data_IF_978398836267
#
_entry.id   IF_978398836267
#
_cell.length_a   1.000
_cell.length_b   1.000
_cell.length_c   1.000
_cell.angle_alpha   90.00
_cell.angle_beta   90.00
_cell.angle_gamma   90.00
#
_symmetry.space_group_name_H-M   'P 1'
#
loop_
_entity.id
_entity.type
_entity.pdbx_description
1 polymer ?
#
# COMPACT_ATOMS: atom_id res chain seq x y z
N UNK A 1 -22.41 8.65 13.70
CA UNK A 1 -21.61 10.05 13.19
C UNK A 1 -22.17 10.81 14.46
N UNK A 2 -21.01 11.51 14.69
CA UNK A 2 -21.29 12.89 15.54
C UNK A 2 -22.90 14.01 15.25
N UNK A 3 -22.96 13.86 15.80
CA UNK A 3 -24.88 14.84 16.09
C UNK A 3 -24.51 16.37 14.95
N UNK A 4 -24.82 16.42 14.15
CA UNK A 4 -24.38 17.93 13.58
C UNK A 4 -25.02 18.90 13.81
N UNK A 5 -24.37 19.70 14.35
CA UNK A 5 -24.60 20.57 15.24
C UNK A 5 -25.38 22.21 14.43
N UNK A 6 -26.40 22.47 14.94
CA UNK A 6 -26.81 23.80 14.60
C UNK A 6 -26.41 24.54 14.12
N UNK A 7 -26.84 25.62 12.83
CA UNK A 7 -25.75 26.15 12.53
C UNK A 7 -25.32 27.58 13.06
N UNK A 8 -25.90 28.16 14.09
CA UNK A 8 -25.54 29.05 15.34
C UNK A 8 -23.96 28.80 16.11
N UNK A 9 -24.14 27.23 16.38
CA UNK A 9 -22.94 26.79 16.78
C UNK A 9 -21.86 26.63 16.36
N UNK A 10 -21.93 26.40 15.22
CA UNK A 10 -21.16 25.74 13.62
C UNK A 10 -20.50 27.42 13.88
N UNK A 11 -21.06 28.01 13.01
CA UNK A 11 -20.50 29.38 13.16
C UNK A 11 -19.62 30.13 14.22
N UNK A 12 -20.15 30.02 15.26
CA UNK A 12 -19.48 30.36 16.81
C UNK A 12 -18.20 29.52 16.73
N UNK A 13 -18.69 28.26 16.44
CA UNK A 13 -16.94 27.60 16.48
C UNK A 13 -15.94 27.84 15.56
N UNK A 14 -16.44 27.92 13.96
CA UNK A 14 -15.79 28.79 13.20
C UNK A 14 -15.06 30.09 13.67
N UNK A 15 -15.51 30.40 13.61
CA UNK A 15 -15.01 32.01 14.39
C UNK A 15 -14.13 31.86 15.28
N UNK A 16 -14.33 30.80 16.53
CA UNK A 16 -13.02 30.47 16.90
C UNK A 16 -11.85 29.32 16.88
N UNK A 17 -12.13 29.11 15.77
CA UNK A 17 -11.08 28.02 14.96
C UNK A 17 -9.40 28.72 14.74
N UNK A 18 -9.04 30.09 14.59
CA UNK A 18 -8.06 30.55 14.71
C UNK A 18 -7.00 30.19 16.16
N UNK A 19 -8.57 30.72 16.74
CA UNK A 19 -7.71 31.30 18.63
C UNK A 19 -7.53 29.87 18.93
N UNK A 20 -8.39 28.89 18.67
CA UNK A 20 -7.86 27.62 19.69
C UNK A 20 -6.58 27.03 18.78
N UNK A 21 -6.20 27.37 17.59
CA UNK A 21 -5.12 26.75 16.84
C UNK A 21 -3.86 27.30 17.67
N UNK A 22 -3.82 28.74 18.00
CA UNK A 22 -2.90 29.43 18.65
C UNK A 22 -2.91 29.30 20.32
N UNK A 23 -3.88 28.15 20.65
CA UNK A 23 -4.25 28.22 22.04
C UNK A 23 -2.82 27.22 22.68
N UNK A 24 -1.88 27.49 23.39
CA UNK A 24 -1.09 26.28 24.44
C UNK A 24 -1.89 24.99 24.62
N UNK A 25 -1.18 23.83 24.71
CA UNK A 25 -2.13 22.54 25.24
C UNK A 25 -2.61 22.96 26.34
N UNK A 26 -1.86 23.74 27.54
CA UNK A 26 -2.77 24.25 28.88
C UNK A 26 -3.62 24.81 29.27
N UNK A 27 -4.02 26.15 28.20
CA UNK A 27 -5.07 27.05 27.93
C UNK A 27 -6.18 26.84 27.17
N UNK A 28 -6.19 25.03 26.60
CA UNK A 28 -7.19 24.22 25.65
C UNK A 28 -7.80 24.07 26.42
N UNK A 29 -8.48 23.24 27.52
CA UNK A 29 -9.00 23.21 28.74
C UNK A 29 -9.84 24.61 29.26
N UNK A 30 -9.32 25.87 29.60
CA UNK A 30 -10.33 26.49 29.94
C UNK A 30 -11.21 27.56 28.49
N UNK A 31 -10.45 27.25 27.79
CA UNK A 31 -10.70 27.48 26.28
C UNK A 31 -12.31 26.66 25.63
N UNK A 32 -12.08 25.80 25.90
CA UNK A 32 -13.25 24.67 25.57
C UNK A 32 -14.50 24.64 26.84
N UNK A 33 -14.18 25.05 27.46
CA UNK A 33 -15.02 25.51 28.54
C UNK A 33 -15.25 26.61 28.34
N UNK A 34 -15.19 27.58 27.90
CA UNK A 34 -15.91 28.94 27.66
C UNK A 34 -16.58 28.73 26.18
N UNK A 35 -15.98 28.13 25.52
CA UNK A 35 -17.08 27.84 24.14
C UNK A 35 -17.91 26.71 24.45
N UNK A 36 -18.13 25.97 25.71
CA UNK A 36 -19.33 25.50 26.03
C UNK A 36 -20.48 25.90 26.84
N UNK A 37 -19.62 26.99 27.59
CA UNK A 37 -20.64 27.75 28.18
C UNK A 37 -21.60 28.57 27.09
N UNK A 38 -20.97 29.11 26.44
CA UNK A 38 -21.36 29.60 24.98
C UNK A 38 -22.74 28.72 24.20
N UNK A 39 -22.09 27.74 23.73
CA UNK A 39 -22.53 27.19 23.30
C UNK A 39 -24.11 26.25 23.97
N UNK A 40 -24.25 25.87 25.36
CA UNK A 40 -25.37 25.82 26.42
C UNK A 40 -26.21 26.99 26.30
N UNK A 41 -25.81 28.06 26.16
CA UNK A 41 -26.33 29.21 26.11
C UNK A 41 -27.11 29.60 24.75
N UNK A 42 -26.68 29.03 23.24
CA UNK A 42 -27.09 28.97 22.74
C UNK A 42 -28.04 27.81 22.36
N UNK A 43 -28.47 27.16 23.37
CA UNK A 43 -29.00 25.72 23.04
C UNK A 43 -30.55 26.71 24.03
N UNK A 44 -30.21 27.63 24.52
CA UNK A 44 -31.76 28.06 25.57
C UNK A 44 -31.50 27.37 27.07
N UNK A 45 -30.24 26.95 27.33
CA UNK A 45 -30.27 25.85 28.38
C UNK A 45 -29.73 27.06 29.61
N UNK A 46 -30.09 27.70 30.49
CA UNK A 46 -30.07 28.68 31.57
C UNK A 46 -29.22 27.93 32.37
N UNK A 47 -28.24 29.38 33.09
CA UNK A 47 -27.24 28.79 33.99
C UNK A 47 -27.44 28.45 35.08
N UNK A 48 -27.60 27.37 35.81
CA UNK A 48 -27.55 27.13 37.38
C UNK A 48 -28.87 26.20 37.29
N UNK A 49 -29.29 25.21 36.28
CA UNK A 49 -30.44 23.90 36.13
C UNK A 49 -29.89 23.09 36.22
N UNK A 50 -30.36 22.20 36.67
CA UNK A 50 -30.45 20.54 37.36
C UNK A 50 -29.83 20.29 36.28
N UNK A 51 -28.41 19.64 36.24
CA UNK A 51 -27.71 18.82 35.37
C UNK A 51 -26.67 20.20 33.96
N UNK A 52 -26.89 21.10 34.57
CA UNK A 52 -25.87 22.42 33.68
C UNK A 52 -24.53 21.47 33.57
N UNK A 53 -23.86 21.64 34.64
CA UNK A 53 -22.22 20.87 34.54
C UNK A 53 -22.24 19.62 33.50
N UNK A 54 -23.53 18.98 33.58
CA UNK A 54 -23.84 17.69 33.16
C UNK A 54 -23.83 18.07 31.27
N UNK A 55 -24.37 19.45 31.25
CA UNK A 55 -24.37 20.27 29.94
C UNK A 55 -23.24 20.35 29.67
N UNK A 56 -22.22 21.41 30.39
CA UNK A 56 -21.26 21.82 30.12
C UNK A 56 -20.09 20.93 29.86
N UNK A 57 -19.89 19.57 30.43
CA UNK A 57 -18.92 18.47 30.05
C UNK A 57 -19.62 18.07 28.68
N UNK A 58 -20.80 17.52 28.82
CA UNK A 58 -21.03 17.21 26.95
C UNK A 58 -20.90 18.11 26.01
N UNK A 59 -20.96 19.39 26.20
CA UNK A 59 -20.54 20.50 25.36
C UNK A 59 -19.13 20.87 25.15
N UNK A 60 -18.37 20.69 25.86
CA UNK A 60 -16.57 20.81 25.98
C UNK A 60 -16.01 19.45 25.19
N UNK A 61 -16.91 18.55 25.42
CA UNK A 61 -17.03 17.30 24.20
C UNK A 61 -16.87 17.44 22.93
N UNK A 62 -18.09 17.79 22.49
CA UNK A 62 -18.24 18.33 21.18
C UNK A 62 -17.52 19.22 20.48
N UNK A 63 -17.29 20.48 21.46
CA UNK A 63 -16.20 21.74 21.03
C UNK A 63 -14.53 21.07 20.70
N UNK A 64 -14.37 20.39 21.75
CA UNK A 64 -13.08 19.29 21.66
C UNK A 64 -12.97 18.46 20.31
N UNK A 65 -14.41 17.69 19.86
CA UNK A 65 -14.48 16.87 18.85
C UNK A 65 -14.80 17.52 17.65
N UNK A 66 -15.11 18.61 17.48
CA UNK A 66 -15.28 19.01 16.28
C UNK A 66 -14.40 20.10 16.00
N UNK A 67 -13.36 21.27 17.05
CA UNK A 67 -12.23 21.62 17.16
C UNK A 67 -11.37 20.72 16.17
N UNK A 68 -10.83 19.47 16.42
CA UNK A 68 -10.16 18.57 16.47
C UNK A 68 -10.74 17.85 15.04
N UNK A 69 -11.65 17.71 14.55
CA UNK A 69 -12.05 16.94 13.07
C UNK A 69 -11.63 18.27 12.23
N UNK A 70 -12.04 19.64 12.54
CA UNK A 70 -11.55 20.73 11.89
C UNK A 70 -9.49 20.95 11.78
N UNK A 71 -8.98 20.54 12.80
CA UNK A 71 -7.48 20.91 12.81
C UNK A 71 -7.03 19.44 11.85
N UNK A 72 -7.34 18.49 12.33
CA UNK A 72 -7.54 17.26 11.11
C UNK A 72 -7.67 17.47 9.78
N UNK A 73 -8.47 17.90 9.76
CA UNK A 73 -8.79 18.55 8.22
C UNK A 73 -7.40 18.67 7.35
N UNK A 74 -6.25 18.96 7.54
CA UNK A 74 -4.75 19.33 7.51
C UNK A 74 -3.79 17.88 7.80
N UNK A 75 -4.70 17.20 8.30
CA UNK A 75 -4.08 15.10 8.64
C UNK A 75 -5.12 14.83 7.43
N UNK A 76 -5.62 15.06 6.63
CA UNK A 76 -5.57 14.03 6.03
C UNK A 76 -5.45 12.78 6.00
N UNK A 77 -5.61 11.65 6.82
CA UNK A 77 -5.20 10.45 6.47
C UNK A 77 -5.18 9.93 4.87
N UNK A 78 -5.67 10.70 4.33
CA UNK A 78 -5.61 10.23 2.71
C UNK A 78 -4.56 10.79 2.36
N UNK A 79 -4.02 12.24 2.67
CA UNK A 79 -2.99 13.09 2.39
C UNK A 79 -1.70 12.65 3.05
N UNK A 80 -1.68 12.36 4.03
CA UNK A 80 -0.73 11.29 4.69
C UNK A 80 -0.39 9.98 4.09
N UNK A 81 0.22 9.94 2.52
CA UNK A 81 0.55 8.47 2.03
C UNK A 81 1.73 8.24 3.33
N UNK A 82 1.18 6.72 3.94
CA UNK A 82 2.68 6.40 4.48
C UNK A 82 3.14 6.25 3.15
N UNK A 83 4.24 7.04 3.09
CA UNK A 83 5.31 6.60 2.67
C UNK A 83 6.38 5.53 2.84
N UNK A 84 6.30 5.08 3.58
CA UNK A 84 6.50 4.08 4.67
C UNK A 84 5.75 3.03 4.98
N UNK A 85 5.46 1.76 4.19
CA UNK A 85 5.30 0.42 5.47
C UNK A 85 5.94 0.39 6.35
N UNK A 86 5.57 0.75 7.94
CA UNK A 86 6.06 0.99 9.17
C UNK A 86 6.88 -0.07 9.72
N UNK A 87 8.29 0.15 9.17
CA UNK A 87 9.82 -0.32 9.34
C UNK A 87 9.78 -0.34 11.11
N UNK A 88 9.52 0.32 11.61
CA UNK A 88 9.28 0.48 13.32
C UNK A 88 9.32 -0.17 14.25
N UNK A 89 9.84 -1.15 14.50
CA UNK A 89 9.78 -2.33 15.52
C UNK A 89 10.35 -1.79 16.53
N UNK A 90 9.89 -1.94 18.07
CA UNK A 90 10.16 -1.54 19.13
C UNK A 90 10.26 -2.61 19.97
N UNK A 91 11.47 -3.24 20.86
CA UNK A 91 11.65 -4.49 21.90
C UNK A 91 9.87 -4.41 22.10
N UNK A 92 9.09 -3.51 22.57
CA UNK A 92 8.05 -3.58 23.78
C UNK A 92 6.88 -3.97 22.28
N UNK A 93 6.68 -3.84 21.43
CA UNK A 93 6.44 -4.32 19.99
C UNK A 93 6.69 -5.85 19.66
N UNK A 94 7.79 -6.04 19.20
CA UNK A 94 8.29 -7.63 19.61
C UNK A 94 7.56 -8.38 20.53
N UNK A 95 8.01 -7.88 21.56
CA UNK A 95 7.10 -8.47 22.89
C UNK A 95 5.49 -8.63 23.00
N UNK A 96 5.19 -7.54 22.63
CA UNK A 96 3.74 -7.61 21.89
C UNK A 96 3.52 -9.10 21.28
N UNK A 97 4.03 -8.62 20.42
CA UNK A 97 3.88 -10.12 19.50
C UNK A 97 4.02 -11.34 19.91
N UNK A 98 5.19 -11.56 20.27
CA UNK A 98 5.75 -12.64 21.23
C UNK A 98 5.21 -13.28 22.27
N UNK A 99 4.49 -12.29 22.70
CA UNK A 99 3.62 -12.40 24.23
C UNK A 99 2.69 -12.69 24.02
N UNK A 100 1.70 -12.65 22.65
CA UNK A 100 0.26 -12.03 22.36
C UNK A 100 -0.80 -13.62 23.08
N UNK A 101 -0.13 -14.70 23.29
CA UNK A 101 -1.04 -15.40 23.96
C UNK A 101 -0.87 -14.83 25.91
N UNK A 102 0.14 -14.85 26.19
CA UNK A 102 0.14 -14.00 27.25
C UNK A 102 -0.49 -13.19 27.62
N UNK A 103 -0.70 -12.20 26.47
CA UNK A 103 -1.51 -10.47 26.65
C UNK A 103 -2.78 -10.66 27.02
N UNK A 104 -3.47 -12.02 25.97
CA UNK A 104 -4.97 -12.09 25.90
C UNK A 104 -5.15 -13.17 27.21
N UNK A 105 -4.34 -13.73 27.43
CA UNK A 105 -5.02 -14.65 28.67
C UNK A 105 -4.96 -13.73 29.93
N UNK A 106 -3.83 -12.81 30.34
CA UNK A 106 -4.02 -11.55 31.29
C UNK A 106 -5.40 -10.65 31.09
N UNK A 107 -5.80 -10.39 29.71
CA UNK A 107 -7.03 -9.63 29.45
C UNK A 107 -7.66 -10.35 30.08
N UNK A 108 -7.58 -11.60 29.64
CA UNK A 108 -8.70 -12.49 30.06
C UNK A 108 -9.34 -12.84 32.04
N UNK A 109 -8.40 -12.49 32.36
CA UNK A 109 -8.43 -12.87 33.85
C UNK A 109 -8.97 -11.26 34.82
N UNK A 110 -8.32 -10.21 34.08
CA UNK A 110 -8.98 -9.10 34.34
C UNK A 110 -9.58 -8.08 33.77
N UNK A 111 -10.49 -9.14 32.77
CA UNK A 111 -11.71 -8.29 31.64
C UNK A 111 -13.18 -8.14 32.56
N UNK A 112 -13.45 -7.85 34.08
CA UNK A 112 -14.38 -8.31 34.77
C UNK A 112 -14.27 -6.65 35.60
N UNK A 113 -13.28 -6.06 35.22
CA UNK A 113 -12.10 -4.78 35.87
C UNK A 113 -12.57 -3.54 35.14
N UNK A 114 -12.85 -3.84 33.14
CA UNK A 114 -13.06 -3.40 32.65
C UNK A 114 -13.69 -2.92 31.38
N UNK A 115 -14.33 -1.28 31.51
CA UNK A 115 -15.26 -1.23 30.97
C UNK A 115 -15.30 -1.51 29.16
N UNK A 116 -13.88 -1.62 28.65
CA UNK A 116 -13.46 -1.27 27.26
C UNK A 116 -11.97 -2.35 27.44
N UNK A 117 -12.26 -3.40 26.25
CA UNK A 117 -10.93 -4.18 26.34
C UNK A 117 -9.79 -3.57 26.03
N UNK A 118 -9.83 -2.71 25.03
CA UNK A 118 -8.69 -1.88 24.46
C UNK A 118 -7.61 -1.18 25.88
N UNK A 119 -8.63 -0.78 26.87
CA UNK A 119 -7.89 -0.55 28.21
C UNK A 119 -7.35 -1.16 29.01
N UNK A 120 -8.07 -2.82 29.25
CA UNK A 120 -7.15 -4.10 29.61
C UNK A 120 -6.26 -4.37 28.99
N UNK A 121 -6.54 -4.19 27.41
CA UNK A 121 -4.86 -4.55 26.98
C UNK A 121 -3.85 -3.97 26.54
N UNK A 122 -4.11 -2.62 26.71
CA UNK A 122 -3.17 -1.63 27.17
C UNK A 122 -2.41 -1.67 28.81
N UNK A 123 -3.22 -2.02 29.27
CA UNK A 123 -2.71 -1.78 30.93
C UNK A 123 -2.09 -3.32 30.99
N UNK A 124 -2.60 -4.41 30.70
CA UNK A 124 -2.13 -6.00 31.25
C UNK A 124 -0.23 -5.82 30.11
N UNK A 125 -0.64 -5.31 28.96
CA UNK A 125 0.73 -5.22 27.70
C UNK A 125 1.62 -4.29 28.90
N UNK A 126 1.13 -3.17 29.29
CA UNK A 126 2.00 -2.68 30.00
C UNK A 126 2.84 -3.19 31.23
N UNK A 127 1.89 -3.64 31.71
CA UNK A 127 2.16 -4.78 32.99
C UNK A 127 3.16 -5.38 32.93
N UNK A 128 3.07 -6.14 31.84
CA UNK A 128 4.01 -7.58 31.75
C UNK A 128 4.99 -7.02 31.00
N UNK A 129 5.49 -6.34 30.00
CA UNK A 129 6.50 -5.36 29.50
C UNK A 129 7.68 -4.74 30.68
N UNK A 130 6.87 -4.26 31.32
CA UNK A 130 8.03 -3.82 32.99
C UNK A 130 7.86 -4.24 34.12
N UNK A 131 7.10 -5.31 33.92
CA UNK A 131 7.70 -7.29 34.64
C UNK A 131 8.79 -7.65 34.12
N UNK A 132 9.50 -7.78 32.84
CA UNK A 132 10.29 -8.05 32.57
C UNK A 132 11.74 -7.35 33.28
N UNK A 133 12.77 -8.67 33.43
CA UNK A 133 14.03 -8.11 33.68
C UNK A 133 14.35 -7.21 32.57
N UNK A 134 16.03 -6.47 33.19
CA UNK A 134 16.43 -5.65 31.75
C UNK A 134 16.81 -6.38 30.53
N UNK A 135 17.76 -7.76 31.34
CA UNK A 135 18.26 -8.64 30.34
C UNK A 135 16.91 -9.59 28.87
N UNK A 136 15.73 -9.38 29.77
CA UNK A 136 14.85 -9.65 28.39
C UNK A 136 14.09 -9.01 27.66
N UNK A 137 14.10 -7.65 28.38
CA UNK A 137 14.24 -6.70 27.58
C UNK A 137 14.92 -6.00 26.51
N UNK A 138 16.11 -5.91 26.95
CA UNK A 138 17.59 -5.99 25.51
C UNK A 138 17.31 -6.86 24.70
N UNK A 139 17.22 -8.42 24.87
CA UNK A 139 16.79 -9.35 23.97
C UNK A 139 15.80 -8.99 22.50
N UNK A 140 14.34 -8.21 23.57
CA UNK A 140 13.92 -7.77 22.76
C UNK A 140 13.90 -6.85 22.01
N UNK A 141 14.73 -5.43 22.08
CA UNK A 141 15.08 -4.38 21.91
C UNK A 141 16.34 -5.19 20.22
N UNK A 142 17.09 -5.91 20.83
CA UNK A 142 18.22 -6.54 20.05
C UNK A 142 17.01 -7.21 18.61
N UNK A 143 15.69 -8.08 19.43
CA UNK A 143 15.19 -9.11 18.01
C UNK A 143 14.50 -7.58 17.02
N UNK A 144 14.06 -6.53 17.45
CA UNK A 144 13.59 -5.52 17.21
C UNK A 144 14.54 -4.65 16.20
N UNK A 145 15.59 -4.54 16.36
CA UNK A 145 16.57 -3.77 15.53
C UNK A 145 16.83 -4.87 14.36
N UNK A 146 16.84 -6.19 14.66
CA UNK A 146 17.48 -7.47 13.23
C UNK A 146 16.04 -7.22 12.32
N UNK A 147 14.79 -7.07 12.86
CA UNK A 147 13.28 -7.03 12.38
C UNK A 147 13.44 -5.59 11.58
N UNK A 148 13.75 -4.53 12.02
CA UNK A 148 13.67 -3.01 11.63
C UNK A 148 14.55 -3.19 10.38
N UNK A 149 15.67 -4.01 9.91
CA UNK A 149 16.92 -4.23 9.09
C UNK A 149 16.45 -5.19 8.08
N UNK A 150 15.54 -6.74 8.17
CA UNK A 150 15.58 -7.77 7.34
C UNK A 150 13.98 -8.01 7.57
N UNK A 151 13.30 -7.08 8.10
CA UNK A 151 11.77 -7.84 7.78
C UNK A 151 11.30 -8.47 9.47
N UNK A 152 9.81 -8.81 10.08
CA UNK A 152 9.58 -9.56 10.90
C UNK A 152 9.54 -10.99 10.36
N UNK A 153 9.44 -11.96 11.58
CA UNK A 153 9.56 -13.21 11.56
C UNK A 153 8.12 -13.53 10.57
N UNK A 154 8.72 -14.68 9.51
CA UNK A 154 7.31 -15.06 8.67
C UNK A 154 6.31 -15.32 9.18
N UNK A 155 6.18 -15.93 10.55
CA UNK A 155 5.42 -16.30 11.16
C UNK A 155 4.19 -15.53 11.69
N UNK A 156 5.26 -13.86 11.45
CA UNK A 156 3.99 -12.66 11.75
C UNK A 156 3.86 -12.26 10.33
N UNK A 157 4.06 -12.45 9.18
CA UNK A 157 3.36 -12.02 8.09
C UNK A 157 2.19 -12.02 7.41
N UNK A 158 1.27 -13.22 7.59
CA UNK A 158 -0.33 -13.29 7.91
C UNK A 158 -1.04 -12.51 8.15
N UNK A 159 -0.85 -12.30 9.36
CA UNK A 159 -1.40 -11.57 10.50
C UNK A 159 -0.99 -9.71 10.15
N UNK A 160 0.43 -9.75 9.52
CA UNK A 160 0.52 -7.93 8.88
C UNK A 160 -0.16 -8.34 7.67
N UNK A 161 -0.35 -9.20 7.07
CA UNK A 161 -1.35 -9.01 5.43
C UNK A 161 -2.44 -8.77 6.02
N UNK A 162 -3.21 -9.93 6.75
CA UNK A 162 -5.00 -9.30 7.37
C UNK A 162 -5.24 -8.37 7.88
N UNK A 163 -4.15 -7.51 8.49
CA UNK A 163 -4.92 -6.76 9.67
C UNK A 163 -4.36 -5.04 8.96
N UNK A 164 -3.28 -5.32 7.81
CA UNK A 164 -2.18 -3.65 7.12
C UNK A 164 -2.64 -3.57 5.47
N UNK A 165 -2.72 -4.94 5.08
CA UNK A 165 -2.55 -5.02 3.67
C UNK A 165 -3.75 -4.46 2.39
N UNK A 166 -4.68 -4.22 3.03
CA UNK A 166 -5.23 -3.10 2.69
C UNK A 166 -5.33 -1.76 2.26
N UNK A 167 -4.78 -0.96 3.96
CA UNK A 167 -4.37 0.41 4.50
C UNK A 167 -3.28 0.43 3.52
N UNK A 168 -2.40 -0.59 3.22
CA UNK A 168 -0.88 0.13 2.60
C UNK A 168 -1.41 -0.16 0.56
N UNK A 169 -2.22 -0.59 0.25
CA UNK A 169 -2.92 -0.80 -1.36
C UNK A 169 -3.34 0.45 -1.68
N UNK A 170 -4.11 0.71 -1.06
CA UNK A 170 -4.74 2.28 -0.98
C UNK A 170 -4.06 3.38 -1.07
N UNK A 171 -2.88 3.13 0.37
CA UNK A 171 -1.73 4.14 0.08
C UNK A 171 -0.76 3.99 -1.21
N UNK A 172 -0.82 2.97 -1.52
CA UNK A 172 -0.07 2.99 -3.05
C UNK A 172 -0.57 3.41 -4.23
N UNK A 173 -1.79 3.38 -4.11
CA UNK A 173 -2.99 3.30 -5.67
C UNK A 173 -3.01 5.54 -5.14
N UNK A 174 -3.18 5.38 -4.01
CA UNK A 174 -3.23 7.09 -3.61
C UNK A 174 -1.56 7.90 -4.23
N UNK A 175 -0.48 7.45 -3.76
CA UNK A 175 0.38 7.75 -4.03
C UNK A 175 0.86 8.30 -5.82
N UNK A 176 0.68 6.42 -6.37
CA UNK A 176 1.02 6.97 -7.43
C UNK A 176 -0.36 7.38 -8.37
N UNK A 177 -1.46 7.59 -8.44
CA UNK A 177 -2.35 8.37 -8.64
C UNK A 177 -2.39 9.82 -8.62
N UNK A 178 -1.49 10.12 -7.22
CA UNK A 178 -1.99 11.64 -7.22
C UNK A 178 -0.45 12.49 -7.79
N UNK A 179 0.87 10.96 -7.50
CA UNK A 179 2.00 11.90 -7.70
C UNK A 179 2.57 11.91 -9.23
N UNK A 180 2.06 10.96 -9.97
CA UNK A 180 2.31 10.85 -11.48
C UNK A 180 1.56 10.46 -12.29
N UNK A 181 0.02 10.30 -11.90
CA UNK A 181 -0.86 10.13 -12.53
C UNK A 181 -1.01 8.59 -12.76
N UNK A 182 -0.81 7.87 -12.75
CA UNK A 182 -0.80 6.58 -12.75
C UNK A 182 -1.67 5.29 -11.88
N UNK A 183 -2.07 4.76 -13.07
CA UNK A 183 -3.09 3.79 -12.24
C UNK A 183 -2.44 2.18 -12.59
N UNK A 184 -2.79 1.78 -10.97
CA UNK A 184 -2.31 0.30 -10.52
C UNK A 184 -3.67 -0.07 -10.24
N UNK A 185 -3.08 -1.83 -10.28
CA UNK A 185 -3.90 -2.89 -9.93
C UNK A 185 -2.86 -3.42 -8.97
N UNK A 186 -3.27 -3.53 -8.22
CA UNK A 186 -2.64 -4.54 -6.91
C UNK A 186 -3.60 -5.87 -6.34
N UNK A 187 -2.56 -6.98 -6.51
CA UNK A 187 -3.37 -8.13 -5.91
C UNK A 187 -2.37 -8.76 -5.27
N UNK A 188 -3.03 -8.88 -3.55
CA UNK A 188 -2.26 -9.69 -2.73
C UNK A 188 -2.77 -11.19 -2.71
N UNK A 189 -1.71 -12.27 -2.38
CA UNK A 189 -2.07 -13.51 -2.28
C UNK A 189 -1.42 -14.00 -0.33
N UNK A 190 -1.98 -14.68 0.24
CA UNK A 190 -0.83 -15.06 1.35
C UNK A 190 -1.74 -16.15 2.32
N UNK A 191 -1.10 -16.76 2.68
CA UNK A 191 -1.67 -18.13 3.53
C UNK A 191 -1.83 -17.21 4.97
N UNK A 192 -3.06 -17.95 5.73
CA UNK A 192 -3.79 -16.95 6.88
C UNK A 192 -2.92 -17.86 8.05
N UNK A 193 -2.95 -17.72 9.50
CA UNK A 193 -2.40 -18.48 10.66
C UNK A 193 -2.76 -19.75 10.29
N UNK A 194 -4.05 -20.44 10.07
CA UNK A 194 -4.24 -21.50 9.74
C UNK A 194 -3.56 -22.52 8.70
N UNK A 195 -2.80 -21.65 7.75
CA UNK A 195 -2.08 -22.22 6.27
C UNK A 195 -3.83 -21.75 4.93
N UNK A 196 -4.47 -21.68 5.19
CA UNK A 196 -5.65 -21.38 3.99
C UNK A 196 -5.44 -20.03 3.29
N UNK A 197 -5.47 -20.02 2.20
CA UNK A 197 -4.84 -19.23 1.24
C UNK A 197 -6.42 -18.19 0.98
N UNK A 198 -5.49 -16.44 1.64
CA UNK A 198 -6.22 -15.80 1.51
C UNK A 198 -5.64 -14.54 0.19
N UNK A 199 -6.66 -14.02 -0.40
CA UNK A 199 -6.90 -12.59 -1.14
C UNK A 199 -7.27 -11.54 -0.96
N UNK A 200 -6.27 -10.69 -1.78
CA UNK A 200 -7.06 -9.02 -1.67
C UNK A 200 -6.41 -8.33 -2.78
N UNK A 201 -7.62 -7.90 -3.03
CA UNK A 201 -7.14 -6.85 -4.09
C UNK A 201 -7.62 -5.27 -4.11
N UNK A 202 -6.98 -4.74 -4.93
CA UNK A 202 -7.52 -3.08 -4.92
C UNK A 202 -6.36 -2.60 -6.11
N UNK A 203 -7.20 -1.40 -6.38
CA UNK A 203 -7.35 -0.64 -7.39
C UNK A 203 -7.41 0.36 -7.67
N UNK A 204 -6.52 1.36 -8.41
CA UNK A 204 -7.03 3.05 -8.72
C UNK A 204 -8.23 3.22 -8.68
N UNK A 205 -9.25 2.12 -9.43
CA UNK A 205 -10.75 2.83 -9.29
C UNK A 205 -11.57 2.70 -8.08
N UNK A 206 -11.04 1.98 -7.30
CA UNK A 206 -11.29 1.81 -6.05
C UNK A 206 -11.42 3.05 -5.04
N UNK A 207 -10.11 3.42 -5.11
CA UNK A 207 -9.80 4.76 -4.80
C UNK A 207 -10.65 5.74 -5.45
N UNK A 208 -10.82 6.41 -6.60
CA UNK A 208 -11.23 7.09 -7.21
C UNK A 208 -12.68 6.84 -6.82
N UNK A 209 -13.58 5.89 -6.71
CA UNK A 209 -14.79 5.63 -6.60
C UNK A 209 -14.86 6.10 -5.37
N UNK A 210 -13.81 5.71 -4.34
CA UNK A 210 -14.76 6.20 -2.85
C UNK A 210 -14.09 7.89 -2.59
N UNK A 211 -13.49 8.54 -3.70
CA UNK A 211 -13.52 10.08 -3.52
C UNK A 211 -14.41 10.25 -4.21
N UNK A 212 -14.74 10.02 -4.89
CA UNK A 212 -16.02 10.38 -6.24
C UNK A 212 -17.26 10.48 -4.95
N UNK A 213 -17.41 9.12 -3.98
CA UNK A 213 -18.49 9.05 -3.27
C UNK A 213 -19.13 10.41 -2.27
N UNK A 214 -17.79 10.67 -1.82
CA UNK A 214 -17.53 11.59 -1.04
C UNK A 214 -18.16 12.70 -1.27
N UNK A 215 -17.87 13.14 -2.57
CA UNK A 215 -18.81 14.00 -3.01
C UNK A 215 -20.34 13.92 -4.11
N UNK A 216 -21.00 12.73 -3.38
CA UNK A 216 -21.97 12.30 -3.82
C UNK A 216 -22.10 11.72 -4.99
N UNK A 217 -20.81 11.61 -6.14
CA UNK A 217 -20.84 10.92 -7.43
C UNK A 217 -20.27 9.83 -7.21
N UNK A 218 -21.07 8.85 -8.51
CA UNK A 218 -20.32 7.25 -8.18
C UNK A 218 -19.80 7.31 -9.82
N UNK A 219 -18.82 6.86 -9.43
CA UNK A 219 -18.12 6.50 -10.48
C UNK A 219 -17.89 4.74 -11.12
N UNK A 220 -17.88 4.23 -12.16
CA UNK A 220 -17.25 2.61 -12.45
C UNK A 220 -15.99 2.33 -11.61
N UNK A 221 -16.03 0.81 -11.46
CA UNK A 221 -14.48 0.16 -10.59
C UNK A 221 -14.27 -0.49 -11.77
N UNK A 222 -13.31 -1.28 -11.79
CA UNK A 222 -12.66 -1.78 -13.32
C UNK A 222 -13.07 -2.93 -12.67
N UNK A 223 -13.31 -3.46 -11.70
CA UNK A 223 -14.00 -4.56 -11.25
C UNK A 223 -15.23 -5.12 -11.18
N UNK A 224 -16.02 -4.23 -11.43
CA UNK A 224 -17.32 -4.22 -11.70
C UNK A 224 -17.83 -4.78 -12.74
N UNK A 225 -16.65 -4.59 -13.75
CA UNK A 225 -16.83 -5.30 -15.50
C UNK A 225 -17.00 -6.70 -15.46
N UNK A 226 -17.71 -7.55 -15.81
CA UNK A 226 -17.76 -9.10 -15.89
C UNK A 226 -16.32 -9.12 -16.76
N UNK A 227 -15.45 -10.40 -16.40
CA UNK A 227 -14.52 -11.00 -16.87
C UNK A 227 -13.26 -10.04 -16.70
N UNK A 228 -13.34 -9.10 -15.62
CA UNK A 228 -12.17 -8.54 -15.42
C UNK A 228 -10.80 -9.39 -15.44
N UNK A 229 -11.14 -10.28 -14.46
CA UNK A 229 -9.75 -11.52 -13.70
C UNK A 229 -9.62 -12.14 -15.50
N UNK A 230 -10.38 -12.30 -16.57
CA UNK A 230 -9.64 -12.42 -18.14
C UNK A 230 -9.19 -11.53 -18.96
N UNK A 231 -6.86 -11.88 -18.88
CA UNK A 231 -6.30 -11.38 -19.23
C UNK A 231 -6.64 -9.84 -18.39
N UNK A 232 -6.40 -9.81 -17.28
CA UNK A 232 -6.11 -8.63 -16.45
C UNK A 232 -5.37 -7.33 -17.09
N UNK A 233 -4.45 -7.78 -17.64
CA UNK A 233 -3.16 -6.41 -18.39
C UNK A 233 -4.22 -6.04 -19.36
N UNK A 234 -4.63 -6.75 -20.41
CA UNK A 234 -5.73 -6.42 -21.26
C UNK A 234 -6.95 -5.43 -20.87
N UNK A 235 -7.22 -6.22 -19.81
CA UNK A 235 -8.88 -5.38 -19.38
C UNK A 235 -8.48 -4.06 -18.26
N UNK A 236 -7.67 -3.83 -17.55
CA UNK A 236 -7.00 -2.70 -16.66
C UNK A 236 -6.66 -1.65 -18.13
N UNK A 237 -5.74 -1.94 -19.26
CA UNK A 237 -5.25 -1.61 -20.10
C UNK A 237 -6.57 -0.88 -20.97
N UNK A 238 -7.54 -1.30 -20.99
CA UNK A 238 -8.98 -1.14 -21.63
C UNK A 238 -9.47 0.32 -20.55
N UNK A 239 -9.71 -0.57 -19.75
CA UNK A 239 -10.69 0.03 -18.44
C UNK A 239 -9.73 1.69 -18.14
N UNK A 240 -8.79 1.42 -18.08
CA UNK A 240 -7.81 2.44 -17.58
C UNK A 240 -7.53 3.40 -18.52
N UNK A 241 -7.38 3.07 -19.72
CA UNK A 241 -7.16 3.62 -20.57
C UNK A 241 -8.23 4.58 -21.48
N UNK A 242 -9.50 3.92 -21.25
CA UNK A 242 -10.63 4.77 -21.97
C UNK A 242 -10.92 6.22 -20.93
N UNK A 243 -10.60 5.35 -19.61
CA UNK A 243 -10.30 6.33 -18.55
C UNK A 243 -9.59 7.93 -18.79
N UNK A 244 -8.36 7.75 -19.23
CA UNK A 244 -7.34 8.64 -19.05
C UNK A 244 -7.67 9.62 -20.65
N UNK A 245 -8.30 9.07 -21.21
CA UNK A 245 -8.76 8.97 -22.76
C UNK A 245 -9.81 10.41 -22.09
N UNK A 246 -10.69 10.34 -21.56
CA UNK A 246 -11.88 11.28 -20.91
C UNK A 246 -11.54 12.29 -20.20
N UNK A 247 -9.92 11.77 -19.75
CA UNK A 247 -9.61 13.24 -18.88
C UNK A 247 -8.80 14.06 -19.67
N UNK A 248 -7.80 13.40 -20.42
CA UNK A 248 -6.76 13.98 -20.90
C UNK A 248 -7.61 14.25 -22.68
N UNK A 249 -7.79 13.78 -23.32
CA UNK A 249 -8.79 13.86 -24.68
C UNK A 249 -7.76 13.01 -25.84
N UNK A 250 -6.89 12.08 -24.84
CA UNK A 250 -5.65 11.51 -25.77
C UNK A 250 -6.09 9.86 -25.76
N UNK A 251 -6.24 9.05 -26.91
CA UNK A 251 -6.67 7.71 -27.24
C UNK A 251 -5.57 6.74 -26.61
N UNK A 252 -6.02 5.99 -25.69
CA UNK A 252 -4.80 4.73 -25.16
C UNK A 252 -3.87 4.05 -26.34
N UNK A 253 -4.67 3.84 -27.57
CA UNK A 253 -4.10 3.36 -28.72
C UNK A 253 -2.42 3.90 -28.69
N UNK A 254 -2.66 5.10 -28.92
CA UNK A 254 -1.28 5.91 -29.16
C UNK A 254 -0.03 5.56 -28.18
N UNK A 255 -0.31 4.93 -26.92
CA UNK A 255 0.88 4.50 -25.65
C UNK A 255 1.59 3.54 -25.28
N UNK A 256 0.51 2.20 -26.10
CA UNK A 256 1.11 0.82 -25.93
C UNK A 256 1.18 -0.05 -26.87
N UNK A 257 2.06 0.10 -27.63
CA UNK A 257 3.30 -0.38 -28.26
C UNK A 257 4.58 -0.31 -28.06
N UNK A 258 4.96 -1.51 -27.34
CA UNK A 258 6.56 -1.40 -27.39
C UNK A 258 6.80 -1.40 -28.85
N UNK A 259 6.88 -0.36 -29.85
CA UNK A 259 7.25 -0.28 -31.15
C UNK A 259 8.73 -1.74 -31.15
N UNK A 260 7.91 -2.88 -31.98
CA UNK A 260 9.17 -4.11 -31.83
C UNK A 260 10.44 -3.34 -32.45
N UNK A 261 11.69 -3.68 -31.87
CA UNK A 261 13.08 -3.41 -32.54
C UNK A 261 12.79 -3.03 -34.32
N UNK A 262 12.42 -1.91 -34.52
CA UNK A 262 13.13 -2.46 -36.30
C UNK A 262 13.85 -3.21 -36.88
N UNK A 263 13.22 -4.19 -37.43
CA UNK A 263 14.56 -5.13 -38.02
C UNK A 263 14.67 -4.10 -39.43
N UNK A 264 15.88 -4.53 -39.18
CA UNK A 264 17.42 -4.35 -40.12
C UNK A 264 17.31 -4.87 -41.34
N UNK A 265 17.35 -5.19 -42.80
CA UNK A 265 17.26 -5.81 -43.75
C UNK A 265 18.70 -6.15 -43.99
N UNK A 266 19.66 -7.10 -43.59
CA UNK A 266 21.35 -6.94 -43.94
C UNK A 266 21.15 -7.73 -45.16
N UNK A 267 21.69 -7.08 -46.08
CA UNK A 267 22.84 -7.99 -46.94
C UNK A 267 23.58 -8.82 -46.44
N UNK A 268 23.33 -9.74 -47.79
CA UNK A 268 23.77 -10.98 -46.81
C UNK A 268 24.61 -11.53 -47.88
N UNK A 269 26.60 -12.02 -47.35
CA UNK A 269 27.25 -12.85 -48.58
C UNK A 269 26.39 -14.36 -48.88
N UNK A 270 26.91 -14.75 -49.90
CA UNK A 270 26.80 -15.80 -50.85
C UNK A 270 26.42 -17.63 -49.34
N UNK A 271 27.17 -17.23 -48.21
CA UNK A 271 27.32 -18.41 -47.27
C UNK A 271 26.06 -18.03 -46.28
N UNK A 272 25.02 -16.55 -46.63
CA UNK A 272 24.06 -15.97 -45.37
C UNK A 272 24.37 -15.60 -44.87
N UNK A 273 25.76 -15.15 -44.62
CA UNK A 273 26.27 -14.59 -43.36
C UNK A 273 25.91 -12.99 -43.67
N UNK A 274 25.09 -12.17 -42.43
CA UNK A 274 25.28 -10.81 -42.73
C UNK A 274 26.33 -9.97 -42.99
N UNK A 275 25.97 -9.02 -43.24
CA UNK A 275 27.06 -7.65 -43.86
C UNK A 275 26.82 -6.43 -42.93
N UNK A 276 27.39 -6.07 -42.33
CA UNK A 276 27.30 -4.88 -41.40
C UNK A 276 27.46 -3.79 -42.62
N UNK A 277 26.65 -2.87 -42.52
CA UNK A 277 26.95 -1.37 -43.06
C UNK A 277 26.62 -0.72 -41.92
N UNK A 278 27.13 0.82 -42.59
CA UNK A 278 27.35 1.81 -41.79
C UNK A 278 25.59 3.01 -42.33
N UNK A 279 25.42 2.53 -43.40
CA UNK A 279 24.02 3.59 -44.10
C UNK A 279 22.60 2.48 -43.83
N UNK A 280 22.02 2.95 -44.16
CA UNK A 280 20.44 2.41 -44.06
C UNK A 280 19.49 3.54 -45.42
N UNK A 281 19.30 2.78 -46.22
CA UNK A 281 18.43 3.89 -47.19
C UNK A 281 19.40 4.84 -47.92
N UNK A 282 20.75 4.43 -48.06
CA UNK A 282 21.61 5.80 -48.59
C UNK A 282 21.51 6.83 -47.03
N UNK A 283 21.37 6.50 -46.44
CA UNK A 283 21.63 7.81 -45.10
C UNK A 283 22.76 6.78 -43.86
N UNK A 284 23.48 8.04 -43.18
CA UNK A 284 24.44 7.52 -42.77
C UNK A 284 23.65 7.19 -41.11
N UNK A 285 23.61 5.77 -40.29
CA UNK A 285 23.09 5.37 -39.34
C UNK A 285 23.21 6.87 -38.20
N UNK A 286 22.04 6.96 -37.17
CA UNK A 286 21.91 7.64 -36.14
C UNK A 286 22.77 6.73 -35.14
N UNK A 287 23.40 7.43 -33.94
CA UNK A 287 24.21 6.52 -33.14
C UNK A 287 23.27 5.54 -32.42
N UNK A 288 22.13 5.94 -32.08
CA UNK A 288 21.02 4.76 -31.70
C UNK A 288 20.71 3.75 -32.75
N UNK A 289 20.56 4.07 -34.05
CA UNK A 289 19.95 3.23 -34.53
C UNK A 289 21.54 2.52 -34.91
N UNK A 290 22.73 2.38 -35.06
CA UNK A 290 23.85 1.86 -35.19
C UNK A 290 24.23 0.56 -33.80
N UNK A 291 23.69 1.27 -32.87
CA UNK A 291 23.87 0.26 -31.81
C UNK A 291 22.70 -0.83 -31.74
N UNK A 292 21.59 -0.77 -32.39
CA UNK A 292 20.47 -1.69 -32.79
C UNK A 292 20.57 -2.45 -33.96
N UNK A 293 21.29 -2.02 -34.47
CA UNK A 293 21.89 -2.66 -36.53
C UNK A 293 22.89 -3.67 -35.47
N UNK A 294 23.77 -3.14 -34.52
CA UNK A 294 24.75 -4.24 -34.10
C UNK A 294 24.44 -5.66 -33.44
N UNK A 295 23.32 -4.67 -32.09
CA UNK A 295 22.50 -5.84 -31.54
C UNK A 295 22.08 -6.96 -32.66
N UNK A 296 21.45 -6.34 -33.73
CA UNK A 296 20.30 -7.50 -34.50
C UNK A 296 21.27 -8.22 -35.03
N UNK A 297 22.64 -7.68 -35.58
CA UNK A 297 23.69 -8.50 -36.39
C UNK A 297 24.27 -9.33 -35.11
N UNK A 298 24.82 -9.19 -34.44
CA UNK A 298 25.13 -10.22 -33.06
C UNK A 298 24.29 -11.27 -32.89
N UNK A 299 23.03 -11.16 -33.13
CA UNK A 299 21.94 -11.85 -32.12
C UNK A 299 21.86 -13.31 -33.62
N UNK A 300 21.89 -12.71 -34.81
CA UNK A 300 22.00 -13.75 -36.14
C UNK A 300 22.86 -14.28 -35.80
N UNK A 301 24.25 -13.97 -35.56
CA UNK A 301 25.75 -14.69 -36.24
C UNK A 301 25.49 -15.65 -35.15
N UNK A 302 25.22 -15.20 -33.47
CA UNK A 302 25.25 -16.11 -32.44
C UNK A 302 23.90 -17.26 -32.76
N UNK A 303 22.87 -17.43 -33.12
CA UNK A 303 22.37 -17.98 -33.65
C UNK A 303 22.48 -19.41 -34.19
N UNK A 304 23.44 -18.96 -35.33
CA UNK A 304 24.32 -19.72 -36.46
C UNK A 304 24.60 -20.40 -35.55
N UNK A 305 26.05 -19.87 -35.16
CA UNK A 305 27.17 -20.72 -34.30
C UNK A 305 26.03 -21.57 -33.27
N UNK A 306 25.50 -21.89 -33.01
CA UNK A 306 24.49 -22.79 -32.50
C UNK A 306 24.14 -24.16 -32.80
N UNK A 307 24.31 -23.82 -34.30
CA UNK A 307 23.57 -25.60 -35.37
C UNK A 307 25.04 -25.97 -35.49
N UNK A 308 25.97 -25.35 -35.40
CA UNK A 308 27.10 -25.97 -36.26
C UNK A 308 27.94 -26.73 -35.60
N UNK A 309 27.09 -27.56 -34.31
CA UNK A 309 27.86 -27.99 -33.60
C UNK A 309 27.42 -29.33 -32.98
N UNK A 310 26.25 -29.17 -33.98
CA UNK A 310 25.34 -31.24 -33.84
C UNK A 310 25.54 -32.06 -35.06
N UNK A 311 27.05 -31.98 -35.75
CA UNK A 311 27.07 -32.31 -37.11
C UNK A 311 28.93 -33.32 -37.01
N UNK A 312 29.39 -33.23 -36.17
CA UNK A 312 30.49 -33.84 -35.89
C UNK A 312 30.83 -34.85 -34.92
N UNK A 313 29.50 -36.00 -34.77
CA UNK A 313 29.12 -37.22 -33.75
C UNK A 313 29.26 -38.20 -34.40
N UNK A 314 29.13 -38.49 -35.80
CA UNK A 314 29.33 -39.81 -36.18
C UNK A 314 30.16 -40.09 -37.04
N UNK A 315 31.58 -40.79 -36.64
CA UNK A 315 32.24 -41.65 -37.26
C UNK A 315 32.88 -42.47 -36.11
N UNK A 316 32.59 -43.59 -35.85
CA UNK A 316 33.69 -44.68 -35.58
C UNK A 316 33.25 -45.73 -34.25
N UNK A 317 32.68 -46.34 -34.37
CA UNK A 317 32.47 -47.70 -33.47
C UNK A 317 34.04 -48.49 -34.12
N UNK A 318 34.59 -49.57 -33.37
CA UNK A 318 33.83 -50.83 -33.09
C UNK A 318 34.46 -51.23 -31.75
N UNK A 319 33.66 -52.27 -31.01
CA UNK A 319 33.98 -53.03 -30.57
C UNK A 319 33.95 -53.81 -29.02
N UNK A 320 33.70 -54.78 -28.29
CA UNK A 320 34.10 -55.41 -27.57
C UNK A 320 33.59 -55.60 -26.34
N UNK A 321 32.06 -56.08 -25.76
CA UNK A 321 32.04 -57.48 -25.16
C UNK A 321 31.48 -56.96 -23.87
N UNK A 322 30.03 -57.65 -23.46
CA UNK A 322 29.99 -58.24 -22.09
C UNK A 322 30.21 -57.98 -20.56
N UNK A 323 29.32 -57.51 -20.20
CA UNK A 323 28.93 -58.21 -19.04
C UNK A 323 27.54 -58.07 -18.14
N UNK A 324 27.01 -58.79 -17.95
CA UNK A 324 25.70 -59.21 -17.40
C UNK A 324 25.96 -58.61 -15.55
N UNK A 325 25.29 -58.20 -14.85
CA UNK A 325 25.11 -58.23 -13.21
C UNK A 325 23.96 -57.38 -13.13
N UNK A 326 22.37 -58.55 -12.68
CA UNK A 326 21.60 -58.19 -11.57
C UNK A 326 21.65 -58.28 -10.48
N UNK A 327 20.82 -57.51 -9.66
CA UNK A 327 20.58 -57.75 -8.10
C UNK A 327 21.56 -56.75 -7.33
N UNK A 328 20.65 -55.89 -6.37
CA UNK A 328 19.66 -56.42 -5.59
C UNK A 328 19.24 -55.48 -5.16
#
# INVERSE_FOLDING_TARGET
MPPKLPDAETRYLEERLPDFRRTGKNDRTPFLEACAKRLVTLQGIPEGCIGYDLHIKHFVQIAWTWFNNRIQKNKDRATRLPIRINRSWTGERVFEFMKNSDIREAVREDEPNHQHHIVAWNLMRRSLWEDLEEDEREDYAALATQWNRNGPDVKLQPRMAARRALGWMRSTCKMYWEQCGMALFLYGVWPDEDGELNTLRYDTSDYVAELAGKDGRKLPRFTARPDWEKNIRAAAEQFFGEWYSLVAGTSVRDHSARKGPVEFQFARYDDGTPILTDTEDGKPFTVERAQEVLRQYIRINYRHTGQGRAMESDCAAPGSLLRNGHAA
#
